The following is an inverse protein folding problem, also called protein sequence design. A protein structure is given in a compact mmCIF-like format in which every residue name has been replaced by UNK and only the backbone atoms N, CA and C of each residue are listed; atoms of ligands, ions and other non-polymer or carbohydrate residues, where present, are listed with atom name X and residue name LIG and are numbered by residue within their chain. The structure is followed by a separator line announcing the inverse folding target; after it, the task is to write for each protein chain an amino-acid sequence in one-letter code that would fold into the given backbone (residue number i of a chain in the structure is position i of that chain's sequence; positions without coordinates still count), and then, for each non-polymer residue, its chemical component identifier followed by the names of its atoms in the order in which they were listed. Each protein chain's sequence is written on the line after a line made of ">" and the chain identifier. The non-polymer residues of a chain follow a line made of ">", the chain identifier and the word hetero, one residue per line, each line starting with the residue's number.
data_IF_562190718800
#
_entry.id   IF_562190718800
#
_cell.length_a   1.000
_cell.length_b   1.000
_cell.length_c   1.000
_cell.angle_alpha   90.00
_cell.angle_beta   90.00
_cell.angle_gamma   90.00
#
_symmetry.space_group_name_H-M   'P 1'
#
loop_
_entity.id
_entity.type
_entity.pdbx_description
1 polymer ?
#
# COMPACT_ATOMS: atom_id res chain seq x y z
N UNK A 1 29.98 -11.88 -31.99
CA UNK A 1 29.33 -12.05 -30.98
C UNK A 1 28.53 -13.22 -32.09
N UNK A 2 28.46 -14.88 -31.86
CA UNK A 2 28.05 -15.43 -32.17
C UNK A 2 26.46 -15.84 -31.84
N UNK A 3 25.49 -15.79 -32.89
CA UNK A 3 24.64 -16.36 -32.75
C UNK A 3 24.07 -17.28 -31.44
N UNK A 4 24.98 -18.21 -31.25
CA UNK A 4 24.88 -19.34 -30.39
C UNK A 4 25.42 -18.72 -29.08
N UNK A 5 26.20 -18.15 -28.84
CA UNK A 5 27.16 -17.31 -27.03
C UNK A 5 25.88 -16.27 -26.95
N UNK A 6 25.15 -15.66 -28.31
CA UNK A 6 23.66 -14.98 -27.50
C UNK A 6 22.57 -15.81 -26.62
N UNK A 7 22.22 -16.91 -27.51
CA UNK A 7 21.32 -17.93 -26.80
C UNK A 7 21.81 -18.59 -25.75
N UNK A 8 23.10 -19.05 -25.73
CA UNK A 8 23.86 -19.39 -24.47
C UNK A 8 23.54 -18.70 -22.98
N UNK A 9 24.09 -16.82 -23.71
CA UNK A 9 23.64 -15.53 -22.55
C UNK A 9 22.14 -15.79 -22.29
N UNK A 10 21.37 -15.63 -23.27
CA UNK A 10 19.95 -15.66 -22.80
C UNK A 10 19.39 -16.87 -21.85
N UNK A 11 19.69 -18.12 -22.09
CA UNK A 11 19.12 -19.02 -21.39
C UNK A 11 19.81 -19.22 -20.03
N UNK A 12 20.87 -19.01 -19.36
CA UNK A 12 21.47 -18.10 -18.36
C UNK A 12 20.80 -17.26 -18.02
N UNK A 13 20.73 -16.31 -18.22
CA UNK A 13 19.65 -14.96 -17.59
C UNK A 13 18.68 -15.74 -16.88
N UNK A 14 17.77 -16.54 -18.01
CA UNK A 14 16.52 -17.25 -17.40
C UNK A 14 16.73 -18.00 -16.64
N UNK A 15 17.52 -18.27 -16.57
CA UNK A 15 17.71 -20.03 -15.50
C UNK A 15 18.35 -18.95 -14.06
N UNK A 16 18.71 -17.67 -14.48
CA UNK A 16 19.03 -16.96 -13.27
C UNK A 16 17.57 -16.08 -12.46
N UNK A 17 16.91 -15.67 -13.41
CA UNK A 17 15.65 -15.30 -13.54
C UNK A 17 14.85 -16.34 -12.28
N UNK A 18 15.01 -16.84 -12.83
CA UNK A 18 13.80 -18.26 -12.15
C UNK A 18 14.40 -17.91 -10.79
N UNK A 19 15.44 -18.87 -10.23
CA UNK A 19 16.18 -18.68 -9.53
C UNK A 19 15.77 -17.18 -8.46
N UNK A 20 15.55 -16.21 -9.08
CA UNK A 20 15.98 -14.90 -8.46
C UNK A 20 14.60 -14.76 -7.95
N UNK A 21 13.39 -15.44 -8.73
CA UNK A 21 12.07 -15.69 -8.83
C UNK A 21 10.88 -16.13 -7.60
N UNK A 22 11.74 -17.87 -7.50
CA UNK A 22 11.87 -18.67 -6.35
C UNK A 22 12.02 -17.97 -5.21
N UNK A 23 12.98 -17.51 -4.79
CA UNK A 23 13.69 -16.44 -3.62
C UNK A 23 12.53 -15.61 -3.20
N UNK A 24 12.29 -14.41 -4.20
CA UNK A 24 11.22 -13.53 -3.98
C UNK A 24 10.09 -14.01 -3.30
N UNK A 25 9.74 -15.19 -4.37
CA UNK A 25 8.27 -16.09 -3.66
C UNK A 25 8.24 -16.57 -2.39
N UNK A 26 9.29 -17.49 -1.94
CA UNK A 26 9.66 -17.84 -0.99
C UNK A 26 9.47 -17.11 0.66
N UNK A 27 10.35 -15.70 0.18
CA UNK A 27 10.74 -14.68 1.07
C UNK A 27 8.96 -13.41 1.32
N UNK A 28 8.33 -13.69 0.28
CA UNK A 28 7.04 -13.43 0.27
C UNK A 28 5.71 -13.85 0.97
N UNK A 29 6.25 -15.47 1.00
CA UNK A 29 5.46 -16.13 1.69
C UNK A 29 5.82 -16.35 3.47
N UNK A 30 7.03 -15.77 3.16
CA UNK A 30 7.19 -16.01 4.57
C UNK A 30 7.04 -14.55 5.40
N UNK A 31 7.06 -13.95 4.10
CA UNK A 31 6.78 -12.28 4.83
C UNK A 31 5.09 -12.12 5.31
N UNK A 32 4.22 -12.69 4.30
CA UNK A 32 2.99 -12.54 4.34
C UNK A 32 2.28 -12.82 6.06
N UNK A 33 3.52 -13.57 6.96
CA UNK A 33 3.10 -13.86 8.38
C UNK A 33 2.27 -15.01 9.01
N UNK A 34 2.01 -15.60 9.54
CA UNK A 34 0.70 -16.08 10.27
C UNK A 34 -0.55 -15.43 10.37
N UNK A 35 -1.49 -15.30 9.76
CA UNK A 35 -3.08 -14.35 9.74
C UNK A 35 -2.90 -13.73 11.51
N UNK A 36 -3.14 -13.07 11.41
CA UNK A 36 -3.24 -12.24 12.92
C UNK A 36 -4.56 -13.30 13.77
N UNK A 37 -3.72 -13.27 14.96
CA UNK A 37 -4.94 -13.73 15.69
C UNK A 37 -6.21 -13.13 15.37
N UNK A 38 -6.88 -13.25 15.19
CA UNK A 38 -8.68 -13.19 15.37
C UNK A 38 -9.11 -11.90 16.16
N UNK A 39 -9.42 -11.03 16.07
CA UNK A 39 -9.07 -9.89 16.79
C UNK A 39 -10.11 -9.80 18.11
N UNK A 40 -9.61 -9.62 19.23
CA UNK A 40 -10.66 -9.54 20.38
C UNK A 40 -12.10 -8.49 19.94
N UNK A 41 -13.18 -8.92 19.85
CA UNK A 41 -13.83 -8.49 19.56
C UNK A 41 -14.28 -7.67 21.04
N UNK A 42 -13.84 -7.69 21.85
CA UNK A 42 -14.07 -6.90 23.49
C UNK A 42 -12.92 -5.29 23.35
N UNK A 43 -12.43 -5.28 22.11
CA UNK A 43 -11.59 -4.20 21.76
C UNK A 43 -12.16 -3.20 20.67
N UNK A 44 -13.32 -3.63 20.01
CA UNK A 44 -13.54 -3.19 19.02
C UNK A 44 -14.95 -2.37 19.64
N UNK A 45 -14.80 -1.12 19.16
CA UNK A 45 -15.97 -0.18 19.34
C UNK A 45 -17.08 -0.35 17.91
N UNK A 46 -18.39 -0.88 18.22
CA UNK A 46 -19.27 -0.98 16.88
C UNK A 46 -19.35 0.65 16.09
N UNK A 47 -18.66 0.84 15.49
CA UNK A 47 -19.08 2.38 14.44
C UNK A 47 -20.70 2.35 13.58
N UNK A 48 -22.04 2.88 14.44
CA UNK A 48 -23.14 2.66 13.55
C UNK A 48 -22.66 3.40 12.28
N UNK A 49 -23.39 2.76 11.34
CA UNK A 49 -23.81 2.58 10.13
C UNK A 49 -24.62 4.19 9.60
N UNK A 50 -25.24 4.91 10.39
CA UNK A 50 -26.09 5.86 10.44
C UNK A 50 -25.40 7.31 9.83
N UNK A 51 -25.61 7.87 8.81
CA UNK A 51 -24.75 9.08 8.64
C UNK A 51 -24.91 10.04 9.17
N UNK A 52 -23.63 10.44 9.26
CA UNK A 52 -22.71 11.60 10.39
C UNK A 52 -23.94 12.45 10.33
N UNK A 53 -24.28 13.70 11.22
CA UNK A 53 -25.09 14.91 10.94
C UNK A 53 -24.25 15.70 10.56
N UNK A 54 -24.18 15.66 9.25
CA UNK A 54 -23.62 17.38 8.76
C UNK A 54 -24.14 18.71 9.20
N UNK A 55 -24.83 19.06 9.77
CA UNK A 55 -24.53 19.85 10.67
C UNK A 55 -23.74 20.05 11.94
N UNK A 56 -23.03 19.27 12.31
CA UNK A 56 -21.38 18.95 13.10
C UNK A 56 -20.50 19.80 12.43
N UNK A 57 -20.48 20.05 11.10
CA UNK A 57 -19.00 20.27 10.14
C UNK A 57 -19.63 21.60 9.79
N UNK A 58 -20.62 22.20 9.50
CA UNK A 58 -21.42 23.36 8.87
C UNK A 58 -20.18 24.68 8.86
N UNK A 59 -19.40 24.56 9.83
CA UNK A 59 -18.75 25.29 10.36
C UNK A 59 -16.92 24.96 9.99
N UNK A 60 -16.84 23.99 10.03
CA UNK A 60 -15.38 23.19 9.42
C UNK A 60 -14.76 24.13 8.85
N UNK A 61 -15.22 24.86 7.05
CA UNK A 61 -14.35 25.60 6.35
C UNK A 61 -14.75 27.03 6.85
N UNK A 62 -14.96 27.52 8.29
CA UNK A 62 -14.45 28.49 8.82
C UNK A 62 -13.27 28.50 9.35
N UNK A 63 -12.41 27.28 9.53
CA UNK A 63 -10.77 27.26 10.11
C UNK A 63 -10.24 27.96 9.08
N UNK A 64 -10.23 29.12 8.18
CA UNK A 64 -9.39 29.66 8.25
C UNK A 64 -8.39 29.36 7.12
N UNK A 65 -8.38 29.33 6.06
CA UNK A 65 -7.74 29.07 4.99
C UNK A 65 -7.09 30.56 4.46
N UNK A 66 -7.08 31.65 4.65
CA UNK A 66 -6.02 32.71 4.81
C UNK A 66 -7.64 33.75 3.94
N UNK A 67 -7.18 35.04 5.29
CA UNK A 67 -8.33 35.85 4.45
C UNK A 67 -8.10 36.22 3.14
N UNK A 68 -9.31 35.83 2.34
CA UNK A 68 -9.40 36.01 0.85
C UNK A 68 -8.49 37.37 0.01
N UNK A 69 -8.94 38.55 1.09
CA UNK A 69 -8.35 39.74 1.31
C UNK A 69 -6.94 40.45 1.39
N UNK A 70 -5.94 39.24 2.13
CA UNK A 70 -5.00 40.32 2.66
C UNK A 70 -4.00 39.49 1.92
N UNK A 71 -3.72 40.19 0.63
CA UNK A 71 -2.71 40.41 -0.17
C UNK A 71 -1.06 40.54 0.79
N UNK A 72 -0.16 39.72 1.05
CA UNK A 72 0.76 40.08 1.75
C UNK A 72 1.53 40.82 1.05
N UNK A 73 2.52 42.20 2.10
CA UNK A 73 3.48 42.55 1.39
C UNK A 73 4.24 42.95 0.75
#
# INVERSE_FOLDING_TARGET
>A
MSLQDDLTAVRRNLDELTRKVERLEQQAAAARGKPAPAPDPSRMVPVPDTPYDSTLWTDSDDEGLGARDRRAP
#
